data_IF_433346345756
#
_entry.id   IF_433346345756
#
_cell.length_a   1.000
_cell.length_b   1.000
_cell.length_c   1.000
_cell.angle_alpha   90.00
_cell.angle_beta   90.00
_cell.angle_gamma   90.00
#
_symmetry.space_group_name_H-M   'P 1'
#
loop_
_entity.id
_entity.type
_entity.pdbx_description
1 polymer ?
#
# COMPACT_ATOMS: atom_id res chain seq x y z
N UNK A 1 -4.84 10.36 1.72
CA UNK A 1 -4.48 9.37 3.01
C UNK A 1 -4.19 8.41 2.79
N UNK A 2 -4.80 7.33 2.38
CA UNK A 2 -4.47 5.97 1.73
C UNK A 2 -3.39 5.47 0.59
N UNK A 3 -3.14 6.06 -0.43
CA UNK A 3 -2.32 6.03 -1.32
C UNK A 3 -1.04 6.38 -0.54
N UNK A 4 -0.55 7.99 0.29
CA UNK A 4 0.49 7.42 0.93
C UNK A 4 0.84 6.31 1.94
N UNK A 5 -0.14 5.87 2.39
CA UNK A 5 0.27 5.06 3.45
C UNK A 5 1.05 3.81 2.42
N UNK A 6 0.68 3.35 1.62
CA UNK A 6 0.57 2.35 0.54
C UNK A 6 2.03 2.94 -0.07
N UNK A 7 2.56 4.00 -0.09
CA UNK A 7 4.05 4.67 -0.95
C UNK A 7 4.67 4.17 0.51
N UNK A 8 4.13 4.71 1.89
CA UNK A 8 5.19 4.69 3.07
C UNK A 8 6.05 2.94 3.31
N UNK A 9 4.46 2.09 2.97
CA UNK A 9 4.47 0.87 3.65
C UNK A 9 5.80 0.49 2.39
N UNK A 10 5.63 0.88 1.42
CA UNK A 10 6.42 0.06 -0.21
C UNK A 10 8.20 0.69 0.02
N UNK A 11 8.38 1.65 0.74
CA UNK A 11 9.70 2.25 0.67
C UNK A 11 10.33 1.89 2.70
N UNK A 12 9.59 1.93 3.40
CA UNK A 12 10.00 1.55 4.84
C UNK A 12 9.89 -0.04 5.00
N UNK A 13 8.60 -1.16 4.48
CA UNK A 13 8.95 -2.38 5.27
C UNK A 13 10.21 -3.39 4.92
N UNK A 14 11.62 -2.64 4.78
CA UNK A 14 12.65 -2.86 5.23
C UNK A 14 13.51 -2.41 6.56
N UNK A 15 12.74 -1.43 6.92
CA UNK A 15 13.16 -1.25 8.12
C UNK A 15 12.74 -1.34 9.17
N UNK A 16 13.59 -1.65 10.54
CA UNK A 16 12.48 -1.57 11.99
C UNK A 16 11.95 -0.93 12.19
N UNK A 17 10.57 -1.22 12.83
CA UNK A 17 9.59 -0.30 13.14
C UNK A 17 9.44 -0.49 14.86
N UNK A 18 10.11 0.66 15.55
CA UNK A 18 10.24 0.52 17.38
C UNK A 18 9.04 0.87 17.42
N UNK A 19 8.74 -0.20 18.24
CA UNK A 19 7.39 -0.12 19.46
C UNK A 19 7.33 1.21 20.28
N UNK A 20 6.68 2.09 19.80
CA UNK A 20 6.79 3.69 20.62
C UNK A 20 7.04 2.78 22.05
N UNK A 21 6.12 2.02 22.63
CA UNK A 21 6.58 1.51 23.97
C UNK A 21 6.91 0.98 24.78
N UNK A 22 8.19 0.43 23.87
CA UNK A 22 9.70 0.23 24.09
C UNK A 22 9.09 -1.50 24.44
N UNK A 23 8.67 -1.87 24.41
CA UNK A 23 7.94 -2.86 25.02
C UNK A 23 8.45 -4.36 24.26
N UNK A 24 8.10 -3.88 22.72
CA UNK A 24 8.45 -5.37 21.84
C UNK A 24 9.43 -5.08 21.04
N UNK A 25 10.35 -3.96 21.12
CA UNK A 25 11.61 -3.74 19.90
C UNK A 25 11.28 -3.35 18.98
N UNK A 26 11.51 -4.32 17.45
CA UNK A 26 11.35 -4.16 16.07
C UNK A 26 9.74 -5.19 15.76
N UNK A 27 9.02 -4.02 15.59
CA UNK A 27 7.70 -4.48 15.34
C UNK A 27 7.64 -5.14 13.87
N UNK A 28 8.36 -5.59 13.61
CA UNK A 28 8.77 -5.64 11.42
C UNK A 28 8.82 -7.69 11.59
N UNK A 29 8.36 -8.19 12.38
CA UNK A 29 9.15 -9.55 12.07
C UNK A 29 8.91 -10.25 11.40
N UNK A 30 8.54 -9.81 9.97
CA UNK A 30 8.32 -10.44 8.47
C UNK A 30 9.63 -11.02 8.24
N UNK A 31 9.24 -11.91 7.62
CA UNK A 31 10.64 -12.55 7.22
C UNK A 31 11.10 -11.50 5.57
N UNK A 32 12.40 -11.79 4.76
CA UNK A 32 12.72 -11.34 4.03
C UNK A 32 11.78 -11.20 2.73
N UNK A 33 11.24 -12.41 2.47
CA UNK A 33 10.71 -12.79 1.35
C UNK A 33 9.02 -12.28 1.50
N UNK A 34 8.56 -12.30 2.88
CA UNK A 34 7.20 -11.37 2.90
C UNK A 34 7.48 -9.76 2.87
N UNK A 35 8.72 -9.24 3.65
CA UNK A 35 8.81 -8.22 3.41
C UNK A 35 8.70 -7.37 1.46
N UNK A 36 9.47 -8.17 0.80
CA UNK A 36 9.39 -8.47 -0.48
C UNK A 36 7.82 -8.37 -1.15
N UNK A 37 7.41 -9.43 -0.78
CA UNK A 37 5.81 -9.24 -1.47
C UNK A 37 5.02 -8.35 -0.93
N UNK A 38 5.07 -8.03 0.53
CA UNK A 38 4.15 -6.71 0.37
C UNK A 38 4.88 -5.63 0.27
N UNK A 39 6.35 -5.31 -0.12
CA UNK A 39 6.35 -3.91 -0.39
C UNK A 39 6.07 -3.93 -2.00
N UNK A 40 6.21 -4.75 -2.93
CA UNK A 40 6.04 -5.12 -4.21
C UNK A 40 4.43 -5.12 -4.46
N UNK A 41 3.30 -5.51 -3.55
CA UNK A 41 1.77 -5.33 -3.35
C UNK A 41 1.36 -4.09 -3.31
N UNK A 42 2.11 -3.52 -1.93
CA UNK A 42 2.09 -1.49 -1.70
C UNK A 42 1.97 -1.27 -2.63
N UNK A 43 3.42 -1.45 -3.29
CA UNK A 43 3.82 -0.34 -4.68
C UNK A 43 2.94 -0.28 -6.12
N UNK A 44 2.65 -1.70 -6.19
CA UNK A 44 1.27 -1.91 -7.12
C UNK A 44 -0.15 -1.31 -6.73
N UNK A 45 -0.32 -1.10 -5.59
CA UNK A 45 -1.69 -0.29 -4.87
C UNK A 45 -1.57 1.47 -4.94
N UNK A 46 0.04 1.64 -4.77
CA UNK A 46 0.19 2.74 -5.06
C UNK A 46 0.00 3.43 -6.42
N UNK A 47 0.93 2.52 -7.23
CA UNK A 47 0.31 3.08 -9.00
C UNK A 47 -1.11 3.21 -9.36
N UNK A 48 -1.79 2.17 -8.47
CA UNK A 48 -3.21 1.73 -9.05
C UNK A 48 -3.85 3.08 -8.60
N UNK A 49 -3.40 3.38 -6.98
CA UNK A 49 -4.45 4.82 -6.70
C UNK A 49 -4.26 6.11 -7.40
N UNK A 50 -2.78 6.14 -8.20
CA UNK A 50 -1.94 7.42 -8.95
C UNK A 50 -3.10 7.31 -10.46
N UNK A 51 -3.04 6.22 -10.84
CA UNK A 51 -4.03 6.02 -11.85
C UNK A 51 -5.62 6.59 -11.48
N UNK A 52 -6.02 6.11 -10.87
CA UNK A 52 -7.42 6.57 -10.35
C UNK A 52 -7.46 8.03 -9.99
N UNK A 53 -6.69 8.43 -9.04
CA UNK A 53 -7.04 9.73 -9.15
C UNK A 53 -6.47 10.90 -10.47
N UNK A 54 -5.78 10.64 -11.28
CA UNK A 54 -5.49 11.24 -12.51
C UNK A 54 -6.84 11.52 -13.24
N UNK A 55 -7.31 9.39 -13.62
CA UNK A 55 -9.05 9.83 -13.85
C UNK A 55 -10.04 10.55 -13.36
N UNK A 56 -10.10 10.80 -11.83
CA UNK A 56 -11.41 11.59 -11.41
C UNK A 56 -10.39 13.08 -11.76
N UNK A 57 -9.18 13.41 -11.69
CA UNK A 57 -8.96 14.93 -12.78
C UNK A 57 -9.66 15.04 -13.51
N UNK A 58 -9.53 13.63 -14.76
CA UNK A 58 -9.86 13.88 -15.87
C UNK A 58 -11.44 13.65 -16.04
N UNK A 59 -12.74 13.77 -15.26
CA UNK A 59 -13.74 13.46 -14.73
C UNK A 59 -14.24 12.10 -15.62
N UNK A 60 -13.05 11.23 -15.64
CA UNK A 60 -13.63 9.58 -15.82
C UNK A 60 -13.93 9.20 -14.66
N UNK A 61 -14.99 9.42 -13.63
CA UNK A 61 -15.31 8.62 -12.83
C UNK A 61 -15.57 7.07 -12.16
N UNK A 62 -16.05 6.82 -13.75
CA UNK A 62 -16.42 5.11 -13.41
C UNK A 62 -15.36 4.55 -13.59
N UNK A 63 -14.11 4.99 -14.53
CA UNK A 63 -12.82 3.81 -14.69
C UNK A 63 -12.04 4.32 -13.47
N UNK A 64 -12.40 5.53 -12.82
CA UNK A 64 -11.79 5.85 -11.49
C UNK A 64 -12.35 4.63 -10.20
N UNK A 65 -13.42 4.85 -10.16
CA UNK A 65 -14.14 3.57 -9.40
C UNK A 65 -13.75 2.35 -9.95
N UNK A 66 -13.62 1.77 -11.08
CA UNK A 66 -13.22 0.36 -10.68
C UNK A 66 -11.84 -0.10 -10.49
N UNK A 67 -10.51 1.33 -11.15
CA UNK A 67 -9.27 1.22 -10.62
C UNK A 67 -9.14 0.66 -8.67
N UNK A 68 -10.20 1.90 -8.14
CA UNK A 68 -10.40 1.09 -6.71
C UNK A 68 -10.83 -0.04 -6.31
N UNK A 69 -11.75 -0.37 -6.80
CA UNK A 69 -11.96 -1.58 -6.89
C UNK A 69 -11.27 -2.89 -7.46
N UNK A 70 -10.36 -2.48 -8.12
CA UNK A 70 -8.82 -3.85 -8.40
C UNK A 70 -8.39 -4.04 -6.79
N UNK A 71 -8.26 -2.49 -6.58
CA UNK A 71 -7.50 -2.37 -5.11
C UNK A 71 -8.19 -3.27 -4.09
N UNK A 72 -9.44 -3.24 -3.81
CA UNK A 72 -10.35 -3.10 -2.82
C UNK A 72 -10.90 -5.02 -2.59
N UNK A 73 -11.37 -5.50 -4.28
CA UNK A 73 -11.41 -6.43 -4.11
C UNK A 73 -9.93 -7.88 -4.07
N UNK A 74 -8.93 -7.00 -4.36
CA UNK A 74 -7.73 -8.38 -4.21
C UNK A 74 -7.62 -8.63 -2.66
N UNK A 75 -8.00 -7.73 -1.54
CA UNK A 75 -8.31 -8.25 -0.42
C UNK A 75 -9.22 -9.44 -0.30
N UNK A 76 -10.44 -9.73 -0.65
CA UNK A 76 -11.14 -10.66 -0.70
C UNK A 76 -11.19 -12.17 -0.74
N UNK A 77 -10.25 -12.37 -1.52
CA UNK A 77 -9.85 -13.12 -2.85
C UNK A 77 -8.26 -14.22 -1.72
#
# INVERSE_FOLDING_TARGET
MFKNALKYISENIFCPICDPKNIQGDLNKLNKEERISISEKAKKCYIICNEAINLIERNNYDEAVNKFSEILNDFNG
#
